data_IF_892935892703
#
_entry.id   IF_892935892703
#
_cell.length_a   1.000
_cell.length_b   1.000
_cell.length_c   1.000
_cell.angle_alpha   90.00
_cell.angle_beta   90.00
_cell.angle_gamma   90.00
#
_symmetry.space_group_name_H-M   'P 1'
#
loop_
_entity.id
_entity.type
_entity.pdbx_description
1 polymer ?
#
# COMPACT_ATOMS: atom_id res chain seq x y z
N UNK A 1 -4.78 3.20 90.68
CA UNK A 1 -4.21 1.76 89.34
C UNK A 1 -5.04 3.19 88.07
N UNK A 2 -3.86 3.77 87.77
CA UNK A 2 -4.60 4.56 86.60
C UNK A 2 -3.75 4.00 85.35
N UNK A 3 -3.93 3.70 84.23
CA UNK A 3 -4.22 3.79 82.81
C UNK A 3 -2.99 4.33 82.34
N UNK A 4 -2.21 4.32 81.17
CA UNK A 4 -1.03 4.63 80.86
C UNK A 4 -1.49 4.70 79.16
N UNK A 5 -2.11 6.00 78.65
CA UNK A 5 -1.75 5.81 77.26
C UNK A 5 -1.00 6.53 76.71
N UNK A 6 -0.23 5.54 75.72
CA UNK A 6 1.01 5.91 75.31
C UNK A 6 0.31 6.57 73.82
N UNK A 7 0.27 8.08 72.76
CA UNK A 7 -0.01 8.19 71.80
C UNK A 7 1.18 8.01 71.16
N UNK A 8 1.42 7.62 69.74
CA UNK A 8 2.08 7.52 68.93
C UNK A 8 2.24 8.34 67.28
N UNK A 9 3.04 9.39 67.87
CA UNK A 9 2.66 9.99 67.19
C UNK A 9 3.77 9.31 65.04
N UNK A 10 3.25 9.48 64.43
CA UNK A 10 3.40 9.26 63.14
C UNK A 10 3.87 10.05 62.26
N UNK A 11 4.79 10.08 61.85
CA UNK A 11 5.84 11.34 60.86
C UNK A 11 5.65 10.85 59.73
N UNK A 12 4.73 11.04 58.69
CA UNK A 12 4.22 11.22 57.08
C UNK A 12 5.39 12.12 56.53
N UNK A 13 6.51 10.95 55.73
CA UNK A 13 7.26 11.46 55.55
C UNK A 13 6.79 11.22 53.75
N UNK A 14 6.57 12.67 52.87
CA UNK A 14 6.35 12.92 51.67
C UNK A 14 7.44 12.94 50.69
N UNK A 15 7.59 11.42 50.29
CA UNK A 15 8.74 11.58 49.22
C UNK A 15 7.89 11.22 47.75
N UNK A 16 8.48 12.73 47.21
CA UNK A 16 7.85 12.76 45.72
C UNK A 16 9.30 12.13 44.93
N UNK A 17 8.73 11.31 44.53
CA UNK A 17 9.06 10.54 43.59
C UNK A 17 8.83 11.25 42.36
N UNK A 18 9.63 11.65 41.25
CA UNK A 18 9.70 12.29 40.17
C UNK A 18 10.14 11.01 39.40
N UNK A 19 9.06 10.82 39.07
CA UNK A 19 8.81 9.91 37.23
C UNK A 19 9.35 10.60 36.65
N UNK A 20 10.43 10.77 36.05
CA UNK A 20 11.02 10.91 34.57
C UNK A 20 10.57 9.76 33.72
N UNK A 21 9.87 10.28 33.21
CA UNK A 21 8.88 9.48 31.82
C UNK A 21 10.52 9.99 30.59
N UNK A 22 10.94 8.87 30.86
CA UNK A 22 12.20 8.55 29.31
C UNK A 22 11.00 8.11 28.27
N UNK A 23 10.70 9.04 27.63
CA UNK A 23 9.76 8.61 26.21
C UNK A 23 11.16 8.12 25.40
N UNK A 24 10.94 6.81 25.77
CA UNK A 24 12.23 5.91 24.67
C UNK A 24 10.90 5.93 23.56
N UNK A 25 11.08 6.57 22.51
CA UNK A 25 9.82 6.47 20.82
C UNK A 25 10.84 4.31 21.03
N UNK A 26 9.72 4.01 21.37
CA UNK A 26 9.63 2.34 20.83
C UNK A 26 8.78 2.50 20.01
N UNK A 27 9.34 2.76 18.42
CA UNK A 27 8.08 2.20 17.53
C UNK A 27 7.57 1.15 17.87
N UNK A 28 6.22 0.78 17.80
CA UNK A 28 5.43 0.08 17.63
C UNK A 28 5.81 -1.21 16.76
N UNK A 29 6.33 -2.09 16.95
CA UNK A 29 6.49 -2.96 16.03
C UNK A 29 5.02 -3.50 15.19
N UNK A 30 5.44 -3.46 13.74
CA UNK A 30 4.69 -3.33 13.03
C UNK A 30 4.02 -5.15 13.20
N UNK A 31 2.37 -5.26 13.83
CA UNK A 31 1.90 -6.51 13.32
C UNK A 31 1.91 -7.32 12.34
N UNK A 32 2.05 -8.64 12.32
CA UNK A 32 1.83 -9.58 10.81
C UNK A 32 1.03 -9.09 10.07
N UNK A 33 0.83 -9.29 8.31
CA UNK A 33 0.09 -8.85 7.90
C UNK A 33 -1.26 -9.99 8.02
N UNK A 34 -2.98 -9.23 8.45
CA UNK A 34 -3.98 -9.75 9.04
C UNK A 34 -5.06 -9.30 7.79
N UNK A 35 -6.39 -9.94 8.32
CA UNK A 35 -7.52 -9.37 7.67
C UNK A 35 -8.68 -9.03 7.98
N UNK A 36 -9.86 -8.63 8.14
CA UNK A 36 -10.64 -8.27 8.39
C UNK A 36 -10.90 -7.13 9.60
N UNK A 37 -11.16 -7.52 10.91
CA UNK A 37 -10.99 -6.35 11.37
C UNK A 37 -9.60 -5.88 12.08
N UNK A 38 -8.60 -6.70 11.99
CA UNK A 38 -7.08 -6.89 12.13
C UNK A 38 -5.93 -6.79 11.13
N UNK A 39 -6.75 -6.39 9.72
CA UNK A 39 -5.86 -5.31 8.77
C UNK A 39 -5.24 -4.36 9.27
N UNK A 40 -4.52 -4.04 8.69
CA UNK A 40 -3.61 -2.74 8.72
C UNK A 40 -2.57 -2.65 7.62
N UNK A 41 -2.71 -1.33 7.10
CA UNK A 41 -1.39 -0.99 6.37
C UNK A 41 -0.06 -0.82 6.67
N UNK A 42 -0.40 -0.46 8.04
CA UNK A 42 1.08 -0.79 8.53
C UNK A 42 1.53 -1.89 8.91
N UNK A 43 0.84 -3.23 9.26
CA UNK A 43 1.00 -4.73 8.87
C UNK A 43 1.49 -5.15 8.21
N UNK A 44 0.75 -4.53 6.45
CA UNK A 44 1.17 -5.36 5.55
C UNK A 44 2.33 -4.16 5.02
N UNK A 45 2.55 -3.57 4.97
CA UNK A 45 4.25 -3.08 4.97
C UNK A 45 5.52 -3.22 6.30
N UNK A 46 4.95 -3.96 6.98
CA UNK A 46 5.54 -4.38 8.00
C UNK A 46 5.98 -6.14 7.18
N UNK A 47 5.38 -6.50 5.83
CA UNK A 47 5.82 -7.71 5.59
C UNK A 47 6.94 -7.54 4.64
N UNK A 48 7.33 -6.18 3.96
CA UNK A 48 8.08 -5.92 2.78
C UNK A 48 9.57 -4.94 3.54
N UNK A 49 10.20 -6.57 2.87
CA UNK A 49 12.03 -6.42 3.11
C UNK A 49 12.58 -4.59 2.98
N UNK A 50 12.82 -4.24 4.14
CA UNK A 50 13.80 -3.10 3.46
C UNK A 50 14.99 -2.93 2.61
N UNK A 51 15.45 -4.49 2.46
CA UNK A 51 16.62 -4.86 1.37
C UNK A 51 16.39 -4.79 0.10
N UNK A 52 15.22 -4.26 -0.39
CA UNK A 52 14.53 -4.39 -2.16
C UNK A 52 14.96 -2.54 -2.24
N UNK A 53 16.12 -2.16 -2.07
CA UNK A 53 16.43 -0.64 -2.53
C UNK A 53 15.84 -0.11 -3.70
N UNK A 54 15.43 1.03 -4.03
CA UNK A 54 15.16 1.34 -5.53
C UNK A 54 14.40 3.19 -5.12
N UNK A 55 14.77 3.66 -6.35
CA UNK A 55 13.78 5.35 -6.41
C UNK A 55 12.18 4.91 -6.77
N UNK A 56 12.12 4.06 -7.36
CA UNK A 56 10.88 3.92 -8.10
C UNK A 56 10.05 2.61 -7.36
N UNK A 57 9.94 2.33 -6.08
CA UNK A 57 8.76 1.78 -5.14
C UNK A 57 7.55 2.03 -5.23
N UNK A 58 7.04 1.09 -5.54
CA UNK A 58 5.22 0.67 -5.60
C UNK A 58 4.73 -0.06 -4.80
N UNK A 59 4.57 0.18 -3.66
CA UNK A 59 3.46 -0.56 -2.95
C UNK A 59 2.31 -0.73 -2.86
N UNK A 60 1.59 -1.88 -3.09
CA UNK A 60 0.35 -2.00 -3.13
C UNK A 60 0.03 -3.01 -1.78
N UNK A 61 -1.02 -2.77 -1.07
CA UNK A 61 -1.80 -3.76 -0.47
C UNK A 61 -3.32 -3.73 0.06
N UNK A 62 -4.11 -4.85 0.36
CA UNK A 62 -5.26 -5.06 0.39
C UNK A 62 -5.85 -6.13 1.09
N UNK A 63 -7.26 -5.59 1.67
CA UNK A 63 -7.83 -6.76 2.42
C UNK A 63 -8.68 -7.33 1.40
N UNK A 64 -8.68 -8.74 0.74
CA UNK A 64 -10.09 -8.83 -0.26
C UNK A 64 -11.09 -9.53 0.30
N UNK A 65 -10.64 -9.72 1.39
CA UNK A 65 -12.23 -10.51 2.59
C UNK A 65 -12.79 -9.18 2.64
N UNK A 66 -12.44 -8.03 3.59
CA UNK A 66 -12.93 -6.95 3.80
C UNK A 66 -13.11 -5.90 2.48
N UNK A 67 -12.88 -6.02 1.66
CA UNK A 67 -13.22 -5.27 0.27
C UNK A 67 -14.83 -6.27 -0.49
N UNK A 68 -14.37 -7.29 -0.51
CA UNK A 68 -15.99 -8.21 -0.77
C UNK A 68 -16.70 -7.73 -0.34
N UNK A 69 -16.51 -7.63 1.21
CA UNK A 69 -17.52 -7.34 1.78
C UNK A 69 -18.15 -5.90 1.42
N UNK A 70 -17.52 -4.78 1.57
CA UNK A 70 -17.82 -3.53 1.23
C UNK A 70 -18.24 -3.64 -0.18
N UNK A 71 -18.15 -4.30 -0.94
CA UNK A 71 -18.91 -4.38 -2.70
C UNK A 71 -19.89 -4.93 -2.83
N UNK A 72 -20.31 -5.79 -1.59
CA UNK A 72 -21.26 -7.12 -1.41
C UNK A 72 -21.50 -7.98 -2.62
N UNK A 73 -20.14 -8.56 -2.98
CA UNK A 73 -19.15 -9.58 -3.79
C UNK A 73 -19.04 -11.15 -2.42
N UNK A 74 -19.83 -12.16 -3.48
CA UNK A 74 -19.91 -12.99 -2.97
C UNK A 74 -18.26 -13.89 -3.49
N UNK A 75 -17.17 -14.10 -2.85
CA UNK A 75 -15.90 -14.34 -3.18
C UNK A 75 -15.92 -16.04 -3.49
N UNK A 76 -15.74 -16.47 -4.59
CA UNK A 76 -15.36 -17.61 -5.20
C UNK A 76 -14.82 -18.54 -4.64
N UNK A 77 -15.32 -20.05 -4.05
CA UNK A 77 -14.23 -21.37 -3.80
C UNK A 77 -13.98 -21.81 -4.22
N UNK A 78 -13.35 -21.76 -5.88
CA UNK A 78 -13.30 -22.58 -6.59
C UNK A 78 -12.53 -21.85 -7.61
N UNK A 79 -10.97 -22.32 -7.87
CA UNK A 79 -9.77 -21.61 -8.65
C UNK A 79 -10.51 -22.14 -10.11
N UNK A 80 -11.36 -22.77 -10.59
CA UNK A 80 -11.68 -22.94 -11.47
C UNK A 80 -12.92 -22.93 -12.08
N UNK A 81 -13.24 -21.48 -11.23
CA UNK A 81 -14.54 -20.89 -11.78
C UNK A 81 -14.27 -19.52 -12.54
N UNK A 82 -15.72 -19.49 -13.44
CA UNK A 82 -15.49 -18.42 -14.23
C UNK A 82 -15.95 -17.18 -12.86
N UNK A 83 -16.45 -17.24 -12.41
CA UNK A 83 -16.89 -16.25 -11.57
C UNK A 83 -15.43 -15.79 -11.10
N UNK A 84 -14.09 -16.30 -10.53
CA UNK A 84 -12.92 -15.66 -10.05
C UNK A 84 -12.71 -14.01 -10.79
N UNK A 85 -12.53 -14.63 -12.39
CA UNK A 85 -12.67 -13.16 -13.21
C UNK A 85 -13.28 -12.25 -13.01
N UNK A 86 -14.26 -12.43 -12.61
CA UNK A 86 -15.72 -11.81 -12.06
C UNK A 86 -15.46 -10.52 -11.01
N UNK A 87 -15.68 -11.54 -10.16
CA UNK A 87 -14.93 -11.21 -8.64
C UNK A 87 -13.73 -10.30 -8.75
N UNK A 88 -12.77 -11.06 -9.49
CA UNK A 88 -11.37 -9.98 -9.67
C UNK A 88 -11.33 -8.45 -10.24
N UNK A 89 -12.37 -8.75 -11.23
CA UNK A 89 -12.77 -7.53 -12.31
C UNK A 89 -13.50 -6.65 -11.40
N UNK A 90 -14.76 -6.62 -10.55
CA UNK A 90 -15.30 -5.97 -10.08
C UNK A 90 -14.31 -5.23 -8.42
N UNK A 91 -13.71 -6.07 -8.08
CA UNK A 91 -12.67 -5.40 -6.93
C UNK A 91 -11.41 -4.73 -7.52
N UNK A 92 -10.70 -4.97 -8.77
CA UNK A 92 -9.95 -3.84 -9.20
C UNK A 92 -10.91 -2.65 -10.10
N UNK A 93 -12.08 -2.73 -9.77
CA UNK A 93 -12.96 -1.49 -10.29
C UNK A 93 -13.05 -1.55 -11.71
N UNK A 94 -13.16 -2.54 -12.64
CA UNK A 94 -13.62 -2.85 -14.06
C UNK A 94 -14.58 -3.09 -13.87
N UNK A 95 -15.53 -3.08 -13.60
CA UNK A 95 -17.13 -3.01 -13.15
C UNK A 95 -17.78 -2.47 -14.52
N UNK A 96 -18.61 -2.84 -15.36
CA UNK A 96 -19.31 -2.50 -16.50
C UNK A 96 -19.98 -0.82 -16.41
N UNK A 97 -19.60 -0.12 -17.11
CA UNK A 97 -20.36 1.56 -17.03
C UNK A 97 -21.58 1.37 -17.13
N UNK A 98 -22.28 0.62 -17.34
CA UNK A 98 -23.94 0.69 -16.51
C UNK A 98 -24.60 0.31 -15.25
N UNK A 99 -23.72 0.06 -14.45
CA UNK A 99 -23.60 -0.33 -13.25
C UNK A 99 -23.61 0.75 -12.50
N UNK A 100 -24.04 0.96 -11.66
CA UNK A 100 -24.21 2.33 -10.69
C UNK A 100 -22.63 2.16 -9.65
N UNK A 101 -21.55 3.17 -10.03
CA UNK A 101 -20.38 2.99 -9.16
C UNK A 101 -19.57 1.90 -8.33
N UNK A 102 -18.70 1.48 -8.98
CA UNK A 102 -17.45 0.68 -8.42
C UNK A 102 -17.60 0.67 -6.65
N UNK A 103 -18.29 -0.08 -5.85
CA UNK A 103 -18.35 0.39 -4.69
C UNK A 103 -16.80 0.09 -4.06
N UNK A 104 -16.10 -0.72 -4.13
CA UNK A 104 -14.60 -0.93 -4.08
C UNK A 104 -13.42 -1.07 -5.13
N UNK A 105 -12.38 -0.62 -4.80
CA UNK A 105 -11.26 -0.65 -5.39
C UNK A 105 -10.17 -1.72 -4.48
N UNK A 106 -9.49 -2.33 -5.55
CA UNK A 106 -8.41 -3.47 -4.42
C UNK A 106 -7.18 -2.93 -5.83
N UNK A 107 -5.94 -2.64 -5.50
CA UNK A 107 -5.15 -2.40 -6.74
C UNK A 107 -4.02 -3.64 -6.54
N UNK A 108 -4.80 -4.50 -7.63
CA UNK A 108 -4.16 -6.21 -7.41
C UNK A 108 -2.92 -6.14 -8.07
N UNK A 109 -1.53 -6.89 -7.31
CA UNK A 109 -0.68 -7.00 -8.18
C UNK A 109 -0.56 -7.95 -9.27
N UNK A 110 -0.01 -8.03 -10.27
CA UNK A 110 0.36 -8.95 -11.31
C UNK A 110 0.77 -10.38 -10.89
N UNK A 111 1.53 -9.97 -9.42
CA UNK A 111 1.60 -11.28 -9.52
C UNK A 111 0.96 -12.57 -8.37
N UNK A 112 -0.10 -11.38 -8.22
CA UNK A 112 -1.45 -12.25 -7.35
C UNK A 112 -2.48 -12.75 -8.40
N UNK A 113 -2.24 -11.91 -9.91
CA UNK A 113 -3.46 -12.02 -10.85
C UNK A 113 -2.64 -12.05 -11.98
N UNK A 114 -1.82 -12.91 -12.45
CA UNK A 114 -1.04 -12.57 -13.69
C UNK A 114 -2.04 -12.81 -14.92
N UNK A 115 -1.80 -11.94 -15.96
CA UNK A 115 -2.33 -11.49 -16.77
C UNK A 115 -2.82 -13.06 -17.83
N UNK A 116 -1.84 -13.71 -17.63
CA UNK A 116 -1.63 -14.98 -18.68
C UNK A 116 -1.72 -16.40 -18.11
N UNK A 117 -2.40 -16.61 -17.05
CA UNK A 117 -2.21 -17.48 -16.28
C UNK A 117 -3.39 -17.48 -15.85
N UNK A 118 -4.12 -18.52 -15.65
CA UNK A 118 -5.36 -18.83 -14.87
C UNK A 118 -5.65 -19.16 -13.75
N UNK A 119 -6.39 -18.46 -12.53
CA UNK A 119 -5.94 -19.22 -10.82
C UNK A 119 -6.09 -20.61 -10.76
N UNK A 120 -6.87 -21.03 -11.68
CA UNK A 120 -6.64 -22.96 -11.45
C UNK A 120 -4.92 -23.12 -12.02
N UNK A 121 -4.58 -22.74 -13.13
CA UNK A 121 -2.82 -23.20 -13.56
C UNK A 121 -1.80 -22.62 -12.32
N UNK A 122 -2.40 -21.80 -11.45
CA UNK A 122 -1.66 -20.83 -10.40
C UNK A 122 -1.53 -21.94 -9.12
N UNK A 123 -2.40 -22.86 -8.77
CA UNK A 123 -3.45 -23.69 -7.69
C UNK A 123 -2.71 -24.44 -8.12
N UNK A 124 -2.70 -25.23 -9.45
CA UNK A 124 -2.15 -26.61 -9.82
C UNK A 124 -0.55 -26.27 -10.08
N UNK A 125 0.25 -25.51 -9.85
CA UNK A 125 1.54 -25.15 -10.02
C UNK A 125 2.23 -25.01 -8.74
N UNK A 126 1.98 -24.39 -7.81
CA UNK A 126 2.01 -23.98 -6.70
C UNK A 126 1.16 -24.45 -4.99
N UNK A 127 0.18 -24.81 -5.12
CA UNK A 127 -0.83 -24.99 -4.46
C UNK A 127 -2.03 -24.22 -3.64
N UNK A 128 -1.95 -22.53 -4.29
CA UNK A 128 -2.67 -21.84 -3.98
C UNK A 128 -3.22 -20.90 -5.29
N UNK A 129 -3.96 -20.29 -4.75
CA UNK A 129 -4.55 -18.76 -5.98
C UNK A 129 -5.01 -17.74 -5.20
N UNK A 130 -5.14 -16.88 -6.66
CA UNK A 130 -5.91 -15.70 -5.62
C UNK A 130 -7.48 -15.92 -4.83
N UNK A 131 -7.91 -17.12 -4.73
CA UNK A 131 -9.68 -17.33 -4.18
C UNK A 131 -9.05 -17.94 -2.70
N UNK A 132 -7.90 -17.99 -2.33
CA UNK A 132 -7.32 -18.31 -1.35
C UNK A 132 -6.76 -17.47 -0.08
N UNK A 133 -6.53 -16.45 -1.26
CA UNK A 133 -5.94 -15.12 -0.51
C UNK A 133 -6.68 -14.00 0.67
N UNK A 134 -6.80 -14.06 1.93
CA UNK A 134 -7.41 -13.40 2.31
C UNK A 134 -6.89 -11.56 2.00
N UNK A 135 -5.76 -11.20 2.61
CA UNK A 135 -4.94 -10.13 2.35
C UNK A 135 -3.64 -10.25 1.62
N UNK A 136 -2.86 -8.97 0.92
CA UNK A 136 -1.48 -9.02 0.43
C UNK A 136 -1.36 -7.74 0.55
N UNK A 137 0.36 -7.70 0.65
CA UNK A 137 1.21 -6.81 1.04
C UNK A 137 1.96 -6.97 -0.70
N UNK A 138 2.63 -5.79 -1.65
CA UNK A 138 3.55 -6.34 -2.61
C UNK A 138 4.59 -5.46 -3.23
N UNK A 139 5.40 -5.55 -3.23
CA UNK A 139 6.36 -4.67 -3.65
C UNK A 139 6.74 -4.88 -4.98
N UNK A 140 7.08 -3.48 -5.71
CA UNK A 140 7.68 -3.52 -7.57
C UNK A 140 8.96 -2.71 -7.33
N UNK A 141 9.67 -3.46 -7.57
CA UNK A 141 10.89 -2.45 -7.59
C UNK A 141 11.34 -2.76 -8.62
N UNK A 142 11.55 -2.68 -10.20
CA UNK A 142 12.38 -3.18 -11.19
C UNK A 142 13.90 -3.20 -11.23
N UNK A 143 14.98 -4.26 -11.45
CA UNK A 143 13.71 -5.84 -11.98
C UNK A 143 12.85 -7.04 -10.82
N UNK A 144 13.23 -6.64 -9.97
CA UNK A 144 13.08 -6.97 -8.30
C UNK A 144 11.25 -6.97 -8.48
N UNK A 145 10.70 -8.08 -7.73
CA UNK A 145 9.46 -8.33 -7.19
C UNK A 145 9.53 -8.93 -5.61
N UNK A 146 8.56 -8.56 -5.07
CA UNK A 146 8.23 -9.20 -3.27
C UNK A 146 6.44 -9.17 -3.18
N UNK A 147 6.44 -10.48 -3.00
CA UNK A 147 4.69 -10.40 -2.64
C UNK A 147 4.80 -11.51 -1.03
N UNK A 148 3.79 -11.01 -0.46
CA UNK A 148 3.39 -11.71 1.11
C UNK A 148 1.64 -11.67 0.74
N UNK A 149 1.01 -12.98 0.91
CA UNK A 149 -0.15 -13.19 0.88
C UNK A 149 -0.36 -13.78 2.73
N UNK A 150 -1.76 -13.61 2.82
CA UNK A 150 -2.09 -14.30 4.29
C UNK A 150 -3.53 -14.91 3.46
N UNK A 151 -3.98 -16.12 4.70
CA UNK A 151 -5.09 -16.86 3.97
C UNK A 151 -5.13 -17.90 4.91
N UNK A 152 -5.68 -19.01 4.62
CA UNK A 152 -6.02 -20.89 5.16
C UNK A 152 -4.90 -21.46 4.53
N UNK A 153 -4.01 -20.63 4.93
CA UNK A 153 -2.23 -21.58 4.48
C UNK A 153 -1.78 -22.26 5.65
N UNK A 154 -0.91 -23.87 5.51
CA UNK A 154 -0.88 -24.31 6.28
C UNK A 154 0.71 -25.29 5.88
N UNK A 155 1.00 -25.79 6.54
CA UNK A 155 2.55 -26.82 6.16
C UNK A 155 2.12 -27.13 5.12
N UNK A 156 1.14 -27.66 4.35
CA UNK A 156 1.22 -28.44 3.39
C UNK A 156 0.63 -28.20 1.67
N UNK A 157 0.22 -26.58 1.97
CA UNK A 157 -0.56 -25.36 1.09
C UNK A 157 0.58 -25.61 -0.14
N UNK A 158 1.72 -25.24 -0.27
CA UNK A 158 2.90 -25.37 -1.38
C UNK A 158 3.04 -26.81 -2.04
N UNK A 159 2.88 -26.64 -3.03
CA UNK A 159 2.81 -27.95 -4.43
C UNK A 159 4.53 -28.44 -3.64
N UNK A 160 3.97 -29.97 -3.18
CA UNK A 160 5.07 -30.97 -3.27
C UNK A 160 6.37 -31.13 -4.12
N UNK A 161 5.70 -30.62 -5.81
CA UNK A 161 6.47 -31.29 -6.63
C UNK A 161 7.58 -29.96 -6.78
N UNK A 162 7.40 -28.67 -6.03
CA UNK A 162 8.40 -27.47 -5.87
C UNK A 162 9.82 -27.60 -5.74
N UNK A 163 11.02 -27.09 -6.08
CA UNK A 163 12.18 -27.31 -5.78
C UNK A 163 12.95 -27.00 -4.96
N UNK A 164 13.13 -27.49 -3.99
CA UNK A 164 14.17 -26.91 -2.60
C UNK A 164 15.58 -26.22 -3.09
N UNK A 165 15.73 -24.67 -2.75
CA UNK A 165 16.64 -23.66 -3.28
C UNK A 165 17.77 -23.54 -2.03
N UNK A 166 16.79 -23.02 -1.23
CA UNK A 166 17.52 -23.04 -0.10
C UNK A 166 16.76 -23.84 1.50
N UNK A 167 17.18 -23.83 2.81
CA UNK A 167 16.50 -23.86 3.58
C UNK A 167 14.77 -23.27 3.63
N UNK A 168 14.47 -23.56 4.08
CA UNK A 168 12.92 -23.34 3.64
C UNK A 168 12.19 -22.45 2.84
N UNK A 169 13.17 -22.35 1.25
CA UNK A 169 12.72 -21.54 0.30
C UNK A 169 12.58 -22.97 -0.75
N UNK A 170 11.52 -22.60 -1.30
CA UNK A 170 11.18 -23.35 -2.67
C UNK A 170 10.93 -22.63 -4.20
N UNK A 171 10.94 -23.44 -5.22
CA UNK A 171 10.94 -22.37 -6.77
C UNK A 171 10.15 -23.70 -7.52
N UNK A 172 9.34 -22.87 -8.27
CA UNK A 172 8.55 -23.42 -9.56
C UNK A 172 9.40 -23.55 -10.53
N UNK A 173 10.98 -22.93 -11.08
CA UNK A 173 11.42 -23.49 -12.01
C UNK A 173 13.05 -23.29 -11.25
N UNK A 174 13.75 -24.60 -11.69
CA UNK A 174 15.31 -24.75 -11.37
C UNK A 174 16.06 -23.58 -11.99
N UNK A 175 16.91 -22.58 -11.26
CA UNK A 175 17.49 -21.78 -12.00
C UNK A 175 18.44 -20.59 -10.95
N UNK A 176 19.53 -19.54 -11.68
CA UNK A 176 19.56 -18.57 -10.83
C UNK A 176 18.88 -17.48 -10.73
N UNK A 177 18.44 -16.93 -9.49
CA UNK A 177 17.76 -15.40 -9.55
C UNK A 177 18.27 -14.57 -10.94
N UNK A 178 16.52 -14.34 -11.81
CA UNK A 178 16.47 -13.27 -12.49
C UNK A 178 17.00 -14.43 -13.85
N UNK A 179 17.40 -15.67 -14.24
CA UNK A 179 17.23 -16.50 -15.12
C UNK A 179 16.81 -16.49 -16.04
N UNK A 180 16.33 -16.45 -16.86
CA UNK A 180 15.09 -16.64 -18.18
C UNK A 180 15.74 -17.76 -18.75
N UNK A 181 14.23 -18.55 -18.60
CA UNK A 181 13.86 -19.56 -19.31
C UNK A 181 12.79 -19.90 -20.26
N UNK A 182 12.87 -19.32 -21.39
CA UNK A 182 11.15 -19.00 -22.23
C UNK A 182 10.79 -20.41 -22.37
N UNK A 183 11.63 -21.43 -22.29
CA UNK A 183 11.15 -23.06 -22.71
C UNK A 183 10.18 -23.75 -21.81
N UNK A 184 10.10 -22.76 -20.43
CA UNK A 184 9.61 -23.13 -19.43
C UNK A 184 8.40 -22.17 -18.79
N UNK A 185 7.55 -21.64 -19.40
CA UNK A 185 7.10 -20.81 -19.00
C UNK A 185 6.14 -21.38 -17.17
N UNK A 186 5.84 -20.35 -16.39
CA UNK A 186 5.21 -20.50 -15.02
C UNK A 186 4.45 -19.80 -14.97
N UNK A 187 3.22 -20.15 -14.06
CA UNK A 187 1.84 -19.11 -13.61
C UNK A 187 2.38 -17.36 -13.11
N UNK A 188 3.74 -17.91 -12.45
CA UNK A 188 4.26 -16.50 -12.21
C UNK A 188 5.18 -15.43 -13.37
N UNK A 189 5.31 -16.36 -14.37
CA UNK A 189 6.71 -15.93 -15.30
C UNK A 189 6.48 -16.42 -16.85
N UNK A 190 5.86 -15.82 -17.78
CA UNK A 190 5.87 -15.74 -19.32
C UNK A 190 7.29 -16.60 -19.76
N UNK A 191 8.47 -15.78 -19.10
CA UNK A 191 9.66 -15.85 -19.51
C UNK A 191 10.26 -16.54 -18.84
N UNK A 192 9.71 -17.54 -17.83
CA UNK A 192 10.28 -18.83 -17.18
C UNK A 192 11.51 -18.22 -16.23
N UNK A 193 10.87 -17.01 -15.44
CA UNK A 193 12.08 -16.57 -14.87
C UNK A 193 11.65 -17.26 -13.12
N UNK A 194 12.30 -18.36 -12.35
CA UNK A 194 12.16 -18.92 -11.08
C UNK A 194 11.43 -17.61 -10.01
N UNK A 195 10.38 -18.09 -9.80
CA UNK A 195 10.23 -17.23 -8.29
C UNK A 195 10.61 -18.34 -7.20
N UNK A 196 10.62 -17.82 -6.30
CA UNK A 196 11.17 -18.17 -4.73
C UNK A 196 9.96 -17.82 -3.69
N UNK A 197 9.57 -18.75 -3.46
CA UNK A 197 8.44 -19.24 -2.43
C UNK A 197 9.05 -20.11 -1.30
N UNK A 198 8.52 -19.06 -0.35
CA UNK A 198 7.98 -19.29 1.73
C UNK A 198 6.85 -19.81 2.00
N UNK A 199 6.87 -19.91 2.71
CA UNK A 199 5.59 -20.43 3.88
C UNK A 199 5.78 -20.13 5.40
N UNK A 200 5.62 -19.12 6.15
CA UNK A 200 5.76 -18.95 7.56
C UNK A 200 4.46 -18.20 8.15
N UNK A 201 3.65 -19.34 9.31
CA UNK A 201 2.82 -18.88 10.02
C UNK A 201 1.74 -18.44 9.36
N UNK A 202 0.95 -19.27 8.34
CA UNK A 202 -0.12 -18.77 7.46
C UNK A 202 0.28 -17.91 6.37
N UNK A 203 1.13 -17.98 5.99
CA UNK A 203 1.43 -16.68 4.97
C UNK A 203 2.34 -16.93 4.26
N UNK A 204 2.44 -16.61 3.02
CA UNK A 204 3.02 -17.36 1.69
C UNK A 204 3.87 -16.13 0.90
N UNK A 205 5.06 -16.19 0.77
CA UNK A 205 5.89 -15.01 0.42
C UNK A 205 6.80 -15.39 -1.08
N UNK A 206 6.31 -14.42 -2.22
CA UNK A 206 6.56 -15.07 -3.46
C UNK A 206 7.78 -13.82 -4.12
N UNK A 207 8.85 -14.33 -4.43
CA UNK A 207 9.93 -12.91 -5.12
C UNK A 207 10.77 -13.91 -6.26
N UNK A 208 11.13 -12.89 -7.09
CA UNK A 208 12.24 -13.20 -8.14
C UNK A 208 13.33 -13.16 -7.44
N UNK A 209 13.97 -12.66 -6.25
CA UNK A 209 14.75 -13.36 -5.40
C UNK A 209 14.90 -14.02 -4.10
N UNK A 210 16.23 -14.94 -4.19
CA UNK A 210 16.32 -15.62 -2.91
C UNK A 210 16.50 -15.25 -1.68
N UNK A 211 17.48 -13.88 -1.90
CA UNK A 211 17.86 -12.67 -0.97
C UNK A 211 16.53 -12.37 -0.10
N UNK A 212 15.25 -11.69 -0.80
CA UNK A 212 14.30 -11.13 -0.06
C UNK A 212 12.99 -12.05 0.36
N UNK A 213 13.04 -13.09 0.09
CA UNK A 213 12.75 -14.38 0.96
C UNK A 213 13.25 -14.61 2.26
N UNK A 214 14.51 -14.80 2.26
CA UNK A 214 15.39 -15.39 3.33
C UNK A 214 15.39 -13.92 4.25
N UNK A 215 15.65 -12.98 3.94
CA UNK A 215 15.51 -11.49 4.58
C UNK A 215 14.01 -11.48 5.26
N UNK A 216 12.78 -12.05 4.71
CA UNK A 216 11.55 -12.10 5.35
C UNK A 216 11.04 -13.00 5.93
N UNK A 217 11.98 -14.23 5.68
CA UNK A 217 11.90 -15.66 7.14
C UNK A 217 12.57 -15.08 8.07
N UNK A 218 13.92 -14.39 8.10
CA UNK A 218 14.62 -13.96 9.52
C UNK A 218 14.22 -12.90 10.11
N UNK A 219 13.00 -12.30 9.80
CA UNK A 219 11.72 -10.68 10.30
C UNK A 219 13.61 -9.88 10.46
N UNK A 220 13.84 -9.50 9.24
CA UNK A 220 14.91 -8.79 9.07
C UNK A 220 14.38 -7.13 8.79
N UNK A 221 14.76 -5.88 8.35
CA UNK A 221 14.07 -4.79 9.33
C UNK A 221 13.46 -4.41 7.68
N UNK A 222 12.63 -4.43 8.17
CA UNK A 222 11.56 -4.12 7.28
C UNK A 222 10.46 -2.21 6.25
N UNK A 223 9.64 -2.42 5.29
CA UNK A 223 9.79 -0.95 4.69
C UNK A 223 9.09 0.23 6.33
N UNK A 224 8.10 -0.65 7.04
CA UNK A 224 7.46 -0.14 8.07
C UNK A 224 8.65 0.91 8.96
N UNK A 225 9.83 0.81 9.09
CA UNK A 225 10.71 1.42 9.65
C UNK A 225 11.33 3.17 8.78
N UNK A 226 10.90 2.72 7.67
CA UNK A 226 11.14 3.74 7.37
C UNK A 226 10.27 4.87 7.43
N UNK A 227 11.04 6.03 7.90
CA UNK A 227 9.54 6.73 8.28
C UNK A 227 8.75 7.06 7.77
N UNK A 228 9.05 7.45 6.09
CA UNK A 228 8.01 7.95 5.11
C UNK A 228 6.97 7.05 5.07
N UNK A 229 6.81 5.63 4.57
CA UNK A 229 6.38 4.65 4.56
C UNK A 229 5.39 3.77 5.86
N UNK A 230 6.35 4.08 7.08
CA UNK A 230 5.76 3.65 8.22
C UNK A 230 4.67 5.18 8.49
N UNK A 231 5.04 6.36 8.40
CA UNK A 231 4.03 7.17 8.88
C UNK A 231 2.84 7.65 7.67
N UNK A 232 3.09 7.46 6.55
CA UNK A 232 1.83 7.17 5.95
C UNK A 232 0.92 6.20 6.06
N UNK A 233 1.54 4.88 6.53
CA UNK A 233 1.06 3.41 6.71
C UNK A 233 -0.02 3.89 7.98
N UNK A 234 0.40 4.21 9.33
CA UNK A 234 -0.61 4.76 10.39
C UNK A 234 -1.42 5.69 10.04
N UNK A 235 -0.80 6.90 8.92
CA UNK A 235 -2.33 7.55 8.90
C UNK A 235 -2.97 7.34 8.43
N UNK A 236 -2.93 6.34 7.23
CA UNK A 236 -4.20 5.46 6.44
C UNK A 236 -4.90 4.14 7.31
N UNK A 237 -3.96 3.77 8.28
CA UNK A 237 -4.95 2.93 9.14
C UNK A 237 -5.78 4.11 10.14
N UNK A 238 -5.57 4.82 10.78
CA UNK A 238 -6.23 5.98 10.92
C UNK A 238 -7.86 6.03 10.46
N UNK A 239 -7.81 5.69 8.84
CA UNK A 239 -8.98 5.63 8.54
C UNK A 239 -9.35 4.54 7.80
N UNK A 240 -9.62 3.45 8.73
CA UNK A 240 -9.70 2.08 8.26
C UNK A 240 -9.62 1.55 7.16
N UNK A 241 -8.74 1.88 6.00
CA UNK A 241 -8.62 1.57 4.74
C UNK A 241 -8.39 -0.03 4.94
N UNK A 242 -9.15 -0.26 3.63
CA UNK A 242 -9.26 -2.20 3.14
C UNK A 242 -8.25 -1.97 2.00
N UNK A 243 -7.67 -1.15 1.36
CA UNK A 243 -6.88 -1.21 0.31
C UNK A 243 -5.96 -0.23 0.20
N UNK A 244 -4.64 0.10 -0.33
CA UNK A 244 -3.56 1.28 -0.17
C UNK A 244 -2.60 0.62 -1.28
N UNK A 245 -2.48 2.19 -1.89
CA UNK A 245 -1.02 2.33 -2.82
C UNK A 245 0.00 2.98 -2.10
N UNK A 246 1.01 2.80 -1.90
CA UNK A 246 2.04 3.87 -1.46
C UNK A 246 3.10 3.66 -2.43
N UNK A 247 4.05 4.95 -2.61
CA UNK A 247 4.95 4.95 -3.19
C UNK A 247 5.83 6.09 -2.79
N UNK A 248 7.37 6.13 -2.94
CA UNK A 248 8.21 7.02 -3.04
C UNK A 248 7.90 8.40 -3.93
N UNK A 249 8.07 9.87 -3.64
CA UNK A 249 7.71 10.54 -4.43
C UNK A 249 9.21 11.18 -5.26
N UNK A 250 9.02 11.00 -6.77
CA UNK A 250 10.70 12.01 -6.46
C UNK A 250 10.22 13.35 -6.63
N UNK A 251 11.19 14.28 -6.19
CA UNK A 251 10.89 15.93 -6.59
C UNK A 251 10.99 16.29 -8.09
N UNK A 252 10.13 17.31 -7.88
CA UNK A 252 10.28 17.82 -9.57
C UNK A 252 9.02 17.54 -10.76
N UNK A 253 9.26 19.00 -11.27
CA UNK A 253 7.85 18.72 -12.57
C UNK A 253 8.68 17.48 -13.67
N UNK A 254 8.29 16.15 -14.26
CA UNK A 254 8.52 15.14 -14.93
C UNK A 254 8.42 16.41 -16.49
N UNK A 255 9.40 17.14 -16.64
CA UNK A 255 8.75 17.20 -18.31
C UNK A 255 8.20 16.92 -19.52
N UNK A 256 8.88 15.55 -19.37
CA UNK A 256 8.83 14.64 -20.51
C UNK A 256 7.02 14.39 -20.18
N UNK A 257 6.29 14.35 -19.34
CA UNK A 257 4.96 14.29 -19.01
C UNK A 257 4.13 15.06 -19.37
N UNK A 258 5.23 15.99 -19.38
CA UNK A 258 3.77 17.14 -19.86
C UNK A 258 3.85 17.79 -21.16
N UNK A 259 4.65 16.91 -21.98
CA UNK A 259 4.51 17.16 -23.88
C UNK A 259 3.86 15.96 -24.66
N UNK A 260 2.76 14.78 -23.69
CA UNK A 260 1.90 15.18 -24.61
C UNK A 260 1.36 15.32 -25.48
N UNK A 261 1.78 15.08 -26.98
CA UNK A 261 0.98 14.73 -28.16
C UNK A 261 2.05 16.33 -28.52
N UNK A 262 2.21 17.54 -28.40
CA UNK A 262 2.15 18.53 -28.99
C UNK A 262 4.65 18.94 -29.37
N UNK A 263 4.77 19.77 -30.38
CA UNK A 263 5.62 20.45 -29.93
C UNK A 263 5.99 21.89 -29.08
N UNK A 264 6.35 21.88 -27.90
CA UNK A 264 6.35 22.65 -27.18
C UNK A 264 7.49 23.28 -26.96
N UNK A 265 7.70 24.49 -27.24
CA UNK A 265 9.24 25.25 -27.29
C UNK A 265 9.73 25.42 -25.42
N UNK A 266 10.96 25.19 -25.61
CA UNK A 266 11.72 25.00 -24.36
C UNK A 266 11.30 26.21 -23.46
N UNK A 267 10.99 27.59 -24.06
CA UNK A 267 10.29 28.57 -23.14
C UNK A 267 9.04 28.51 -23.21
N UNK A 268 7.97 27.81 -23.70
CA UNK A 268 6.80 27.57 -22.94
C UNK A 268 6.73 26.39 -22.16
N UNK A 269 7.48 25.10 -22.16
CA UNK A 269 7.81 24.34 -21.45
C UNK A 269 8.00 25.02 -20.02
N UNK A 270 9.07 25.88 -19.71
CA UNK A 270 9.56 26.16 -18.76
C UNK A 270 9.07 27.28 -18.07
N UNK A 271 8.29 27.85 -19.04
CA UNK A 271 6.90 29.20 -18.20
C UNK A 271 5.73 28.02 -17.84
N UNK A 272 5.42 27.05 -18.50
CA UNK A 272 4.45 25.96 -17.86
C UNK A 272 5.28 25.09 -17.01
N UNK A 273 6.19 24.92 -16.34
CA UNK A 273 6.46 24.04 -15.04
C UNK A 273 6.39 25.55 -13.78
N UNK A 274 7.17 26.65 -14.37
CA UNK A 274 7.33 27.40 -12.97
C UNK A 274 5.50 27.66 -12.81
N UNK A 275 4.58 27.85 -13.85
CA UNK A 275 3.38 27.95 -13.53
C UNK A 275 2.35 26.93 -12.51
N UNK A 276 3.19 25.66 -12.63
CA UNK A 276 2.78 24.42 -12.25
C UNK A 276 3.29 24.04 -10.87
N UNK A 277 4.57 24.43 -10.76
CA UNK A 277 5.28 24.63 -9.36
C UNK A 277 4.65 25.63 -8.15
N UNK A 278 3.89 27.11 -8.69
CA UNK A 278 3.29 28.02 -7.54
C UNK A 278 2.16 27.54 -7.36
N UNK A 279 1.71 25.91 -8.02
CA UNK A 279 0.35 25.66 -7.56
C UNK A 279 0.76 24.30 -6.57
N UNK A 280 1.86 24.01 -6.09
CA UNK A 280 2.19 22.92 -5.02
C UNK A 280 2.63 23.55 -3.88
N UNK A 281 2.74 22.76 -2.92
CA UNK A 281 3.14 23.12 -1.68
C UNK A 281 4.26 23.82 -1.90
N UNK A 282 4.93 25.00 -1.09
CA UNK A 282 6.47 25.12 -0.63
C UNK A 282 7.23 24.16 -0.50
N UNK A 283 6.64 23.25 0.49
CA UNK A 283 7.39 22.01 1.56
C UNK A 283 7.09 20.83 0.24
N UNK A 284 8.21 20.23 0.46
CA UNK A 284 8.53 18.83 -0.54
C UNK A 284 7.78 18.08 0.34
N UNK A 285 7.06 17.19 -0.40
CA UNK A 285 6.98 15.73 0.43
C UNK A 285 7.36 14.71 -0.62
N UNK A 286 7.83 13.63 0.29
CA UNK A 286 8.56 12.29 -0.03
C UNK A 286 8.16 10.96 -0.41
N UNK A 287 6.84 10.91 0.32
CA UNK A 287 5.84 9.73 0.14
C UNK A 287 4.60 9.84 0.08
N UNK A 288 4.06 9.23 -0.21
CA UNK A 288 2.62 9.44 -0.64
C UNK A 288 2.04 7.93 -0.10
N UNK A 289 0.75 8.22 -0.12
CA UNK A 289 -0.08 6.75 0.45
C UNK A 289 -1.89 7.28 -0.22
N UNK A 290 -2.42 6.28 -0.59
CA UNK A 290 -3.33 6.44 -1.29
C UNK A 290 -4.48 5.01 -0.95
N UNK A 291 -5.54 5.19 0.42
CA UNK A 291 -6.15 4.34 0.51
C UNK A 291 -7.23 4.60 -0.05
N UNK A 292 -8.47 3.26 0.04
CA UNK A 292 -9.66 3.60 -0.05
C UNK A 292 -10.69 2.59 0.86
N UNK A 293 -11.41 3.67 1.55
CA UNK A 293 -12.23 2.93 2.64
C UNK A 293 -13.84 3.20 2.26
N UNK A 294 -14.55 2.90 3.20
CA UNK A 294 -16.04 3.66 3.35
C UNK A 294 -16.28 4.55 4.21
N UNK A 295 -17.50 5.75 3.93
CA UNK A 295 -18.39 6.38 5.25
C UNK A 295 -19.47 6.21 4.87
N UNK A 296 -20.34 5.47 5.76
CA UNK A 296 -21.98 5.07 5.63
C UNK A 296 -22.41 5.06 4.45
N UNK A 297 -21.29 3.56 4.04
CA UNK A 297 -21.37 2.20 2.71
C UNK A 297 -21.35 3.58 1.67
N UNK A 298 -20.59 4.73 1.55
CA UNK A 298 -20.08 5.66 0.48
C UNK A 298 -18.52 5.51 0.27
N UNK A 299 -18.58 4.83 -1.23
CA UNK A 299 -16.65 5.42 -0.98
C UNK A 299 -16.27 6.50 -0.80
N UNK A 300 -15.15 6.31 -0.24
CA UNK A 300 -14.30 7.70 0.29
C UNK A 300 -12.89 7.14 0.25
N UNK A 301 -11.83 8.26 -0.52
CA UNK A 301 -9.93 8.28 -0.66
C UNK A 301 -9.78 8.98 0.36
N UNK A 302 -8.73 8.26 1.09
CA UNK A 302 -7.26 8.85 1.95
C UNK A 302 -6.63 9.05 1.04
N UNK A 303 -6.11 9.98 1.05
CA UNK A 303 -4.69 10.52 0.35
C UNK A 303 -3.76 10.97 1.37
N UNK A 304 -2.35 10.49 2.09
CA UNK A 304 -1.33 10.79 3.04
C UNK A 304 -0.46 11.43 2.20
N UNK A 305 0.20 12.58 2.51
CA UNK A 305 1.26 12.99 2.03
C UNK A 305 2.39 13.16 3.17
N UNK A 306 3.61 12.22 3.16
CA UNK A 306 4.92 12.86 4.00
C UNK A 306 5.84 13.91 3.98
N UNK A 307 5.85 14.44 5.08
CA UNK A 307 6.76 15.77 5.45
C UNK A 307 7.84 15.50 6.22
N UNK A 308 9.35 16.47 5.50
CA UNK A 308 10.33 16.06 6.49
C UNK A 308 9.23 16.64 8.05
N UNK A 309 8.77 17.68 8.37
CA UNK A 309 8.51 17.86 9.98
C UNK A 309 6.81 17.72 9.79
N UNK A 310 6.36 18.08 11.12
CA UNK A 310 5.13 18.23 11.77
C UNK A 310 4.72 19.80 11.03
N UNK A 311 5.96 20.72 11.22
CA UNK A 311 5.45 22.25 10.56
C UNK A 311 5.58 22.25 9.37
N UNK A 312 6.42 21.46 8.36
CA UNK A 312 6.28 21.39 6.91
C UNK A 312 5.14 20.83 6.93
N UNK A 313 4.20 19.93 7.42
CA UNK A 313 2.91 19.28 7.44
C UNK A 313 1.80 20.21 7.21
N UNK A 314 1.78 21.13 8.44
CA UNK A 314 0.68 22.43 8.92
C UNK A 314 0.83 23.11 7.92
N UNK A 315 2.26 23.59 7.27
CA UNK A 315 2.30 24.99 6.53
C UNK A 315 1.36 24.41 5.21
N UNK A 316 1.44 23.06 4.78
CA UNK A 316 1.45 22.73 3.84
C UNK A 316 -0.39 22.34 3.35
N UNK A 317 -0.87 22.62 4.06
CA UNK A 317 -2.59 22.17 4.18
C UNK A 317 -3.67 23.06 3.58
N UNK A 318 -2.97 24.14 3.66
CA UNK A 318 -4.09 25.38 2.87
C UNK A 318 -3.49 25.01 1.03
N UNK A 319 -2.30 24.65 1.04
CA UNK A 319 -1.57 24.79 -0.53
C UNK A 319 -2.41 23.20 -1.08
N UNK A 320 -2.27 21.86 -0.32
CA UNK A 320 -3.10 21.00 -0.86
C UNK A 320 -4.65 21.11 -0.71
N UNK A 321 -4.94 21.53 0.23
CA UNK A 321 -6.65 21.50 -0.44
C UNK A 321 -6.73 22.28 -1.95
N UNK A 322 -6.29 23.63 -1.84
CA UNK A 322 -6.33 24.46 -3.28
C UNK A 322 -5.90 23.57 -3.87
N UNK A 323 -4.67 22.88 -3.99
CA UNK A 323 -4.51 21.79 -5.24
C UNK A 323 -5.89 21.17 -5.77
N UNK A 324 -6.68 20.57 -5.07
CA UNK A 324 -7.48 19.06 -5.14
C UNK A 324 -8.74 20.29 -5.97
N UNK A 325 -9.10 21.39 -5.15
CA UNK A 325 -10.34 22.22 -5.33
C UNK A 325 -9.99 22.81 -6.64
N UNK A 326 -9.16 23.39 -6.90
CA UNK A 326 -8.94 24.53 -7.89
C UNK A 326 -8.01 24.43 -8.96
N UNK A 327 -6.89 23.10 -9.17
CA UNK A 327 -5.96 23.06 -9.82
C UNK A 327 -6.66 21.64 -11.47
N UNK A 328 -6.30 21.83 -12.18
CA UNK A 328 -6.39 20.69 -13.67
C UNK A 328 -5.58 19.80 -13.42
N UNK A 329 -6.23 18.52 -13.77
CA UNK A 329 -5.25 17.10 -14.14
C UNK A 329 -4.80 17.88 -15.63
N UNK A 330 -3.27 17.31 -15.62
CA UNK A 330 -2.33 17.32 -16.63
C UNK A 330 -2.86 16.54 -17.49
N UNK A 331 -3.61 15.53 -17.28
CA UNK A 331 -3.68 14.45 -18.09
C UNK A 331 -4.82 14.47 -18.60
N UNK A 332 -6.08 14.89 -18.42
CA UNK A 332 -7.43 14.87 -18.28
C UNK A 332 -7.81 16.09 -19.01
N UNK A 333 -6.75 17.62 -18.39
CA UNK A 333 -7.26 18.68 -18.74
C UNK A 333 -9.13 18.86 -18.05
N UNK A 334 -8.87 18.59 -16.93
CA UNK A 334 -10.61 18.60 -15.97
C UNK A 334 -9.87 19.17 -14.76
N UNK A 335 -11.07 20.18 -13.85
CA UNK A 335 -10.28 20.15 -12.77
C UNK A 335 -10.38 18.87 -12.00
N UNK A 336 -9.51 18.74 -10.68
CA UNK A 336 -9.74 17.45 -9.95
C UNK A 336 -10.96 17.40 -9.68
N UNK A 337 -11.47 18.81 -8.77
CA UNK A 337 -13.17 18.44 -8.54
C UNK A 337 -13.94 18.03 -9.35
N UNK A 338 -13.66 17.74 -10.93
CA UNK A 338 -14.22 16.91 -11.12
C UNK A 338 -14.69 15.59 -11.75
N UNK A 339 -13.59 15.25 -10.32
CA UNK A 339 -13.25 13.40 -9.97
C UNK A 339 -13.57 13.22 -7.99
N UNK A 340 -12.90 14.19 -7.71
CA UNK A 340 -12.40 13.94 -6.22
C UNK A 340 -13.36 15.46 -5.54
N UNK A 341 -14.30 15.32 -4.80
CA UNK A 341 -14.82 16.21 -3.70
C UNK A 341 -14.11 15.96 -2.14
N UNK A 342 -13.42 17.37 -2.06
CA UNK A 342 -12.50 17.17 -0.99
C UNK A 342 -13.51 17.08 0.59
N UNK A 343 -13.69 16.70 1.51
CA UNK A 343 -14.35 16.13 2.33
C UNK A 343 -13.47 17.01 3.49
N UNK A 344 -12.50 16.74 3.67
CA UNK A 344 -11.23 16.67 4.45
C UNK A 344 -9.94 16.94 4.12
N UNK A 345 -9.35 17.85 4.99
CA UNK A 345 -7.76 17.80 4.86
C UNK A 345 -7.38 18.51 6.44
N UNK A 346 -6.26 17.22 6.87
CA UNK A 346 -5.81 17.43 8.43
C UNK A 346 -4.38 17.52 8.25
N UNK A 347 -3.48 16.85 9.64
CA UNK A 347 -2.42 16.69 10.03
C UNK A 347 -2.28 15.83 10.84
N UNK A 348 -1.62 14.88 10.92
CA UNK A 348 -1.25 13.21 11.78
C UNK A 348 0.31 13.95 12.18
N UNK A 349 0.69 14.48 12.75
CA UNK A 349 2.53 14.46 13.04
C UNK A 349 2.92 15.21 11.48
N UNK A 350 3.67 14.54 11.27
CA UNK A 350 4.49 14.92 9.85
C UNK A 350 3.72 14.63 8.42
N UNK A 351 2.32 13.97 8.32
CA UNK A 351 1.66 13.42 7.35
C UNK A 351 0.26 14.91 7.20
N UNK A 352 0.02 15.23 6.34
CA UNK A 352 -0.94 15.61 5.57
C UNK A 352 -1.83 14.88 4.83
N UNK A 353 -3.41 14.57 5.51
CA UNK A 353 -4.17 13.34 4.96
C UNK A 353 -5.20 14.17 4.53
N UNK A 354 -5.84 14.05 2.86
CA UNK A 354 -6.79 14.48 2.36
C UNK A 354 -7.42 13.70 1.94
N UNK A 355 -8.96 13.93 2.89
CA UNK A 355 -9.89 13.06 2.44
C UNK A 355 -11.11 13.01 1.56
N UNK A 356 -11.46 12.42 0.49
CA UNK A 356 -12.04 12.73 -0.65
C UNK A 356 -13.18 11.63 -0.84
N UNK A 357 -13.95 12.39 -1.62
CA UNK A 357 -15.41 11.28 -2.41
C UNK A 357 -15.16 11.18 -3.42
N UNK A 358 -15.24 10.11 -4.45
CA UNK A 358 -15.45 10.18 -5.94
C UNK A 358 -16.38 10.97 -6.23
N UNK A 359 -16.33 12.13 -7.47
CA UNK A 359 -17.66 13.29 -7.75
C UNK A 359 -18.85 12.28 -8.31
N UNK A 360 -19.79 12.49 -9.04
CA UNK A 360 -20.92 12.06 -9.40
C UNK A 360 -20.06 11.18 -11.05
N UNK A 361 -19.76 9.98 -10.83
CA UNK A 361 -19.59 9.63 -12.74
C UNK A 361 -18.05 9.25 -12.84
N UNK A 362 -17.62 9.67 -11.66
CA UNK A 362 -16.35 9.63 -11.74
C UNK A 362 -15.72 8.13 -11.33
N UNK A 363 -14.31 7.92 -11.29
CA UNK A 363 -13.79 6.24 -11.05
C UNK A 363 -13.38 6.71 -9.59
N UNK A 364 -13.66 5.30 -9.25
CA UNK A 364 -13.25 5.52 -7.98
C UNK A 364 -11.44 5.33 -7.80
N UNK A 365 -10.72 4.50 -8.77
CA UNK A 365 -9.43 4.47 -8.99
C UNK A 365 -8.97 5.19 -9.70
N UNK A 366 -9.56 6.71 -9.76
CA UNK A 366 -9.13 8.19 -10.33
C UNK A 366 -7.70 8.38 -9.66
N UNK A 367 -7.46 8.05 -8.11
CA UNK A 367 -6.15 8.51 -7.42
C UNK A 367 -5.11 7.80 -7.66
N UNK A 368 -5.66 6.75 -7.94
CA UNK A 368 -4.30 5.77 -8.51
C UNK A 368 -3.95 6.37 -9.86
N UNK A 369 -4.72 5.96 -10.80
CA UNK A 369 -4.46 6.64 -11.98
C UNK A 369 -3.68 7.70 -12.38
N UNK A 370 -3.77 8.67 -11.78
CA UNK A 370 -3.14 9.88 -11.08
C UNK A 370 -1.98 9.97 -10.72
N UNK A 371 -1.32 8.38 -9.37
CA UNK A 371 -0.17 8.64 -8.69
C UNK A 371 0.56 8.10 -9.76
N UNK A 372 0.03 6.91 -10.99
CA UNK A 372 0.79 6.25 -11.34
C UNK A 372 1.53 7.32 -12.85
N UNK A 373 0.42 8.18 -13.47
CA UNK A 373 0.84 9.11 -14.21
C UNK A 373 1.35 10.18 -13.98
N UNK A 374 1.62 10.44 -12.70
CA UNK A 374 2.38 11.26 -12.27
C UNK A 374 1.59 12.50 -12.41
N UNK A 375 0.47 12.45 -12.68
CA UNK A 375 -0.43 13.51 -12.05
C UNK A 375 0.07 15.06 -11.01
N UNK A 376 0.27 16.34 -11.32
CA UNK A 376 -0.13 17.07 -10.17
C UNK A 376 -0.35 16.99 -8.74
N UNK A 377 -1.24 16.04 -9.02
CA UNK A 377 -1.35 15.64 -6.95
C UNK A 377 -0.56 15.09 -6.51
N UNK A 378 0.54 14.19 -7.50
CA UNK A 378 1.73 13.36 -6.85
C UNK A 378 2.57 14.00 -7.51
N UNK A 379 2.70 14.98 -7.33
CA UNK A 379 3.88 15.94 -7.83
C UNK A 379 4.83 16.61 -6.50
N UNK A 380 6.32 16.73 -6.06
CA UNK A 380 6.54 17.20 -5.31
C UNK A 380 7.79 18.28 -6.03
N UNK A 381 8.10 19.64 -4.63
CA UNK A 381 8.70 20.65 -5.45
C UNK A 381 10.65 19.88 -5.24
#
# INVERSE_FOLDING_TARGET
MPDVHISTLALLATGLLALSALVTGCGEDADPLESGDDYSVLGAVGELPASIEGDAQLILTGDLSKASEVAGLDRPSDADSDEVNEWVGDLSGAAAPDDDTARAFVPLPDALVPFDASPSEMDAQVGWSVVDVDSFAALTQPPEDFLVVSGAFDEDTLDEDLSEVDDDIVTDVVGEDHELNVEEPTAFSRIGAPTRLAEDDGRIAASSTTGAVRDWLNGDESLADDAGYGDVARALDEHDVYAAVLSAVQPGIDAAALILGGQVSAEELEALIEQLEDQLPEASYDTVGIGWTTDDDAPLVATAYHFDSEDAAKDSVDALRELYESSTSAQSQRPFSDYLEVEGVETEGSVVVVTSRPAEGAAIHFAYQALVSRDLLFVSQ
#
